data_IF_382311806635
#
_entry.id   IF_382311806635
#
_cell.length_a   1.000
_cell.length_b   1.000
_cell.length_c   1.000
_cell.angle_alpha   90.00
_cell.angle_beta   90.00
_cell.angle_gamma   90.00
#
_symmetry.space_group_name_H-M   'P 1'
#
loop_
_entity.id
_entity.type
_entity.pdbx_description
1 polymer ?
#
# COMPACT_ATOMS: atom_id res chain seq x y z
N UNK A 1 -37.28 -18.26 24.44
CA UNK A 1 -36.35 -17.19 23.52
C UNK A 1 -35.74 -18.87 22.46
N UNK A 2 -35.57 -18.43 21.22
CA UNK A 2 -34.93 -19.16 20.23
C UNK A 2 -33.69 -19.46 20.35
N UNK A 3 -33.20 -20.35 19.89
CA UNK A 3 -31.58 -20.89 19.88
C UNK A 3 -30.68 -19.68 19.72
N UNK A 4 -31.40 -18.77 18.38
CA UNK A 4 -30.40 -17.46 17.90
C UNK A 4 -30.33 -15.90 18.93
N UNK A 5 -31.78 -16.10 19.16
CA UNK A 5 -31.86 -14.72 21.00
C UNK A 5 -31.33 -15.02 21.76
N UNK A 6 -30.67 -16.51 22.15
CA UNK A 6 -30.10 -16.25 23.62
C UNK A 6 -28.46 -16.69 23.02
N UNK A 7 -28.03 -16.46 21.28
CA UNK A 7 -26.79 -16.31 20.83
C UNK A 7 -26.53 -15.18 21.00
N UNK A 8 -27.52 -14.35 20.56
CA UNK A 8 -27.57 -12.76 20.29
C UNK A 8 -27.27 -12.06 21.62
N UNK A 9 -28.22 -12.43 22.73
CA UNK A 9 -27.95 -11.57 23.80
C UNK A 9 -26.44 -11.99 24.52
N UNK A 10 -26.36 -13.76 24.28
CA UNK A 10 -24.56 -13.87 25.01
C UNK A 10 -23.69 -13.05 24.27
N UNK A 11 -23.80 -12.52 23.04
CA UNK A 11 -22.71 -11.97 22.55
C UNK A 11 -22.59 -10.36 22.69
N UNK A 12 -23.92 -10.07 23.33
CA UNK A 12 -23.95 -8.62 23.96
C UNK A 12 -23.18 -8.51 25.24
N UNK A 13 -23.96 -9.27 26.05
CA UNK A 13 -23.30 -9.42 27.66
C UNK A 13 -21.94 -9.79 27.82
N UNK A 14 -21.08 -10.09 26.42
CA UNK A 14 -19.45 -10.37 26.34
C UNK A 14 -18.42 -9.33 25.52
N UNK A 15 -19.48 -8.27 25.36
CA UNK A 15 -18.29 -7.42 24.40
C UNK A 15 -17.31 -6.67 24.59
N UNK A 16 -15.88 -7.44 24.45
CA UNK A 16 -14.98 -6.62 24.89
C UNK A 16 -14.71 -5.25 25.18
N UNK A 17 -13.73 -4.58 26.25
CA UNK A 17 -13.36 -2.94 26.13
C UNK A 17 -12.78 -2.97 25.12
N UNK A 18 -13.07 -1.71 24.27
CA UNK A 18 -12.06 -1.28 23.18
C UNK A 18 -11.00 -0.56 23.77
N UNK A 19 -9.81 -0.92 22.50
CA UNK A 19 -8.28 -0.65 22.82
C UNK A 19 -7.63 -1.64 22.82
N UNK A 20 -7.65 -3.13 23.24
CA UNK A 20 -7.22 -3.99 23.78
C UNK A 20 -6.80 -5.44 22.51
N UNK A 21 -7.68 -4.89 21.33
CA UNK A 21 -8.57 -6.01 20.05
C UNK A 21 -9.44 -6.89 20.49
N UNK A 22 -10.46 -7.07 19.58
CA UNK A 22 -11.17 -8.06 19.68
C UNK A 22 -12.87 -7.11 19.65
N UNK A 23 -13.08 -5.79 20.20
CA UNK A 23 -13.93 -5.24 20.20
C UNK A 23 -14.36 -4.99 18.95
N UNK A 24 -14.00 -4.51 18.06
CA UNK A 24 -14.19 -4.47 16.55
C UNK A 24 -14.52 -5.99 15.74
N UNK A 25 -14.19 -7.09 15.89
CA UNK A 25 -14.96 -8.77 16.30
C UNK A 25 -15.88 -9.02 16.42
N UNK A 26 -15.90 -8.10 17.69
CA UNK A 26 -17.03 -8.97 18.65
C UNK A 26 -18.73 -8.13 18.29
N UNK A 27 -18.02 -6.72 17.91
CA UNK A 27 -19.35 -5.60 17.17
C UNK A 27 -19.97 -6.31 15.75
N UNK A 28 -19.02 -7.19 14.75
CA UNK A 28 -19.43 -7.54 13.96
C UNK A 28 -20.39 -9.19 14.07
N UNK A 29 -19.97 -9.66 15.14
CA UNK A 29 -20.49 -10.84 15.71
C UNK A 29 -21.92 -10.69 16.56
N UNK A 30 -22.32 -9.25 16.87
CA UNK A 30 -23.51 -9.05 16.79
C UNK A 30 -24.12 -8.51 15.99
N UNK A 31 -23.75 -8.23 14.87
CA UNK A 31 -24.16 -8.18 13.48
C UNK A 31 -24.48 -9.06 12.81
N UNK A 32 -24.10 -10.51 13.06
CA UNK A 32 -24.60 -11.43 12.31
C UNK A 32 -25.30 -12.81 13.83
N UNK A 33 -24.95 -12.60 14.92
CA UNK A 33 -25.86 -12.69 15.69
C UNK A 33 -28.03 -12.24 15.50
N UNK A 34 -27.55 -10.85 15.99
CA UNK A 34 -28.60 -9.94 15.45
C UNK A 34 -29.19 -10.40 13.97
N UNK A 35 -29.25 -10.65 13.07
CA UNK A 35 -29.13 -11.08 11.70
C UNK A 35 -29.98 -12.30 11.88
N UNK A 36 -29.59 -13.30 12.93
CA UNK A 36 -29.92 -14.58 12.46
C UNK A 36 -31.25 -14.82 13.96
N UNK A 37 -31.22 -13.77 14.32
CA UNK A 37 -32.05 -13.96 15.24
C UNK A 37 -33.42 -12.79 14.84
N UNK A 38 -33.09 -12.60 13.26
CA UNK A 38 -34.43 -11.39 12.75
C UNK A 38 -34.36 -9.82 13.57
N UNK A 39 -33.41 -9.65 14.24
CA UNK A 39 -32.92 -8.27 15.04
C UNK A 39 -32.59 -7.47 13.81
N UNK A 40 -33.56 -5.95 13.41
CA UNK A 40 -33.03 -5.06 12.84
C UNK A 40 -31.48 -4.53 12.65
N UNK A 41 -30.77 -3.91 11.84
CA UNK A 41 -29.26 -3.79 12.28
C UNK A 41 -29.46 -2.16 13.31
N UNK A 42 -30.67 -1.63 12.69
CA UNK A 42 -30.47 -0.16 13.88
C UNK A 42 -30.90 -0.44 15.59
N UNK A 43 -31.42 -1.69 15.39
CA UNK A 43 -32.04 -2.25 16.95
C UNK A 43 -30.15 -3.38 17.52
N UNK A 44 -29.47 -3.36 16.69
CA UNK A 44 -28.41 -4.04 17.08
C UNK A 44 -26.95 -2.86 17.41
N UNK A 45 -27.45 -2.01 16.36
CA UNK A 45 -26.52 -0.87 16.62
C UNK A 45 -26.74 0.15 17.99
N UNK A 46 -27.85 0.00 18.73
CA UNK A 46 -28.75 0.95 19.60
C UNK A 46 -27.93 -0.60 20.97
N UNK A 47 -28.57 -1.72 20.83
CA UNK A 47 -27.74 -2.70 21.71
C UNK A 47 -26.75 -2.90 22.51
N UNK A 48 -25.51 -2.90 21.30
CA UNK A 48 -24.49 -2.58 21.43
C UNK A 48 -23.71 -1.55 21.92
N UNK A 49 -24.30 -0.19 21.22
CA UNK A 49 -24.13 0.91 21.92
C UNK A 49 -24.11 0.94 23.65
N UNK A 50 -25.50 0.37 24.38
CA UNK A 50 -25.85 0.04 25.70
C UNK A 50 -25.07 -0.96 26.03
N UNK A 51 -24.49 -2.06 25.50
CA UNK A 51 -23.65 -3.00 26.11
C UNK A 51 -22.05 -2.86 25.89
N UNK A 52 -21.41 -2.19 24.83
CA UNK A 52 -19.70 -1.96 24.80
C UNK A 52 -19.33 -1.41 26.12
N UNK A 53 -18.85 -2.12 26.66
CA UNK A 53 -17.97 -1.34 28.19
C UNK A 53 -16.64 -0.52 27.54
N UNK A 54 -16.12 0.73 28.54
CA UNK A 54 -15.77 1.73 28.56
C UNK A 54 -14.17 0.98 28.29
N UNK A 55 -13.40 1.11 27.44
CA UNK A 55 -12.35 0.85 27.07
C UNK A 55 -11.22 2.01 26.96
N UNK A 56 -9.79 1.19 26.17
CA UNK A 56 -8.58 2.65 26.00
C UNK A 56 -8.70 3.68 25.19
N UNK A 57 -10.09 3.16 24.30
CA UNK A 57 -10.39 4.18 23.37
C UNK A 57 -11.84 4.21 23.07
N UNK A 58 -12.63 4.94 22.52
CA UNK A 58 -13.87 5.66 22.04
C UNK A 58 -14.11 4.61 20.56
N UNK A 59 -15.46 3.77 20.23
CA UNK A 59 -15.64 3.24 19.18
C UNK A 59 -16.84 4.32 18.65
N UNK A 60 -16.52 4.82 17.35
CA UNK A 60 -17.68 5.54 16.88
C UNK A 60 -18.59 5.26 16.29
N UNK A 61 -19.46 5.99 16.63
CA UNK A 61 -21.02 5.41 15.76
C UNK A 61 -21.12 4.62 14.39
N UNK A 62 -20.09 5.38 13.40
CA UNK A 62 -19.96 5.06 12.09
C UNK A 62 -18.97 3.11 12.50
N UNK A 63 -18.35 2.98 13.34
CA UNK A 63 -17.38 2.01 13.31
C UNK A 63 -18.72 1.03 13.84
N UNK A 64 -19.31 1.04 15.02
CA UNK A 64 -20.31 0.32 15.47
C UNK A 64 -21.31 -0.11 14.11
N UNK A 65 -21.71 0.76 13.18
CA UNK A 65 -22.72 0.92 12.00
C UNK A 65 -22.16 -0.05 11.01
N UNK A 66 -21.03 0.62 10.66
CA UNK A 66 -20.08 -0.46 9.78
C UNK A 66 -19.52 -1.89 10.06
N UNK A 67 -19.61 -2.32 11.36
CA UNK A 67 -19.48 -3.74 11.63
C UNK A 67 -20.45 -4.53 11.38
N UNK A 68 -21.78 -3.78 12.12
CA UNK A 68 -22.83 -4.00 12.45
C UNK A 68 -23.50 -4.88 11.22
N UNK A 69 -23.61 -3.76 9.86
CA UNK A 69 -23.91 -3.98 8.79
C UNK A 69 -22.74 -5.35 7.87
N UNK A 70 -21.82 -5.46 7.95
CA UNK A 70 -20.55 -6.60 7.64
C UNK A 70 -21.21 -7.58 8.19
N UNK A 71 -21.79 -8.05 9.33
CA UNK A 71 -22.50 -9.19 10.06
C UNK A 71 -23.63 -9.07 9.45
N UNK A 72 -24.17 -8.18 9.22
CA UNK A 72 -25.47 -8.40 8.61
C UNK A 72 -25.57 -9.41 6.77
N UNK A 73 -24.63 -8.58 6.42
CA UNK A 73 -24.39 -8.63 5.09
C UNK A 73 -23.61 -10.44 4.92
N UNK A 74 -22.91 -11.08 5.85
CA UNK A 74 -22.50 -12.48 6.21
C UNK A 74 -23.16 -12.81 6.12
N UNK A 75 -24.39 -12.66 7.51
CA UNK A 75 -25.87 -13.61 6.82
C UNK A 75 -26.49 -14.04 5.65
N UNK A 76 -26.89 -12.96 5.19
CA UNK A 76 -27.58 -12.58 4.12
C UNK A 76 -26.30 -13.76 2.73
N UNK A 77 -25.44 -14.27 3.19
CA UNK A 77 -24.90 -15.04 2.11
C UNK A 77 -24.28 -13.76 1.34
N UNK A 78 -24.22 -12.41 1.43
CA UNK A 78 -23.79 -11.53 1.14
C UNK A 78 -22.10 -11.52 1.35
N UNK A 79 -21.54 -12.03 2.18
CA UNK A 79 -20.18 -12.07 2.52
C UNK A 79 -19.50 -13.48 2.44
N UNK A 80 -19.39 -13.77 1.07
CA UNK A 80 -18.74 -14.46 1.14
C UNK A 80 -17.21 -13.53 0.98
N UNK A 81 -16.50 -13.56 2.53
CA UNK A 81 -15.13 -12.96 2.46
C UNK A 81 -14.50 -13.44 1.17
N UNK A 82 -13.95 -12.67 -0.05
CA UNK A 82 -13.45 -13.15 -1.30
C UNK A 82 -12.35 -13.63 -0.62
N UNK A 83 -12.30 -15.44 -0.95
CA UNK A 83 -11.92 -16.06 -0.66
C UNK A 83 -10.19 -16.01 -0.95
N UNK A 84 -9.30 -15.52 0.04
CA UNK A 84 -8.00 -15.28 -0.29
C UNK A 84 -7.26 -16.23 -1.30
N UNK A 85 -7.17 -15.48 -2.58
CA UNK A 85 -6.34 -16.48 -3.75
C UNK A 85 -5.21 -17.00 -3.27
N UNK A 86 -5.83 -18.81 -3.71
CA UNK A 86 -5.00 -19.63 -2.68
C UNK A 86 -2.97 -19.17 -3.84
N UNK A 87 -2.27 -19.44 -2.42
CA UNK A 87 -0.47 -19.36 -2.59
C UNK A 87 -0.18 -19.72 -4.12
N UNK A 88 0.66 -18.89 -4.96
CA UNK A 88 1.48 -19.61 -6.58
C UNK A 88 2.35 -19.97 -6.51
N UNK A 89 3.07 -19.68 -5.33
CA UNK A 89 4.63 -20.17 -5.41
C UNK A 89 4.66 -21.11 -4.13
N UNK A 90 5.64 -21.83 -4.13
CA UNK A 90 5.85 -22.62 -3.38
C UNK A 90 6.45 -22.38 -1.73
N UNK A 91 5.77 -23.13 -0.97
CA UNK A 91 6.62 -22.69 0.58
C UNK A 91 8.21 -22.49 0.23
N UNK A 92 9.08 -21.99 1.32
CA UNK A 92 10.26 -21.21 0.97
C UNK A 92 10.47 -21.38 -0.33
N UNK A 93 10.20 -20.36 -1.40
CA UNK A 93 10.22 -19.69 -2.44
C UNK A 93 11.40 -18.48 -1.84
N UNK A 94 11.01 -17.72 -0.78
CA UNK A 94 11.79 -16.37 -0.61
C UNK A 94 13.34 -17.00 -0.41
N UNK A 95 13.18 -17.74 0.79
CA UNK A 95 14.56 -18.42 1.95
C UNK A 95 15.60 -18.53 0.22
N UNK A 96 14.52 -19.16 -0.75
CA UNK A 96 15.53 -20.28 -1.82
C UNK A 96 16.19 -19.15 -2.79
N UNK A 97 15.20 -18.06 -3.02
CA UNK A 97 15.92 -16.59 -4.08
C UNK A 97 16.69 -16.17 -3.12
N UNK A 98 16.52 -15.77 -1.94
CA UNK A 98 17.45 -15.00 -0.89
C UNK A 98 18.94 -15.76 -1.14
N UNK A 99 19.00 -17.41 -0.92
CA UNK A 99 19.92 -17.92 -0.98
C UNK A 99 20.93 -17.86 -1.87
N UNK A 100 19.62 -17.95 -3.30
CA UNK A 100 20.86 -17.74 -4.89
C UNK A 100 21.41 -16.40 -4.69
N UNK A 101 20.72 -15.15 -4.17
CA UNK A 101 21.54 -13.88 -4.18
C UNK A 101 22.38 -13.37 -2.91
N UNK A 102 22.76 -14.31 -2.29
CA UNK A 102 23.68 -14.52 -0.93
C UNK A 102 24.32 -13.23 -1.10
N UNK A 103 25.06 -12.35 -0.58
CA UNK A 103 26.16 -12.08 -0.50
C UNK A 103 25.94 -10.57 -1.47
N UNK A 104 24.43 -10.40 -2.33
CA UNK A 104 24.27 -8.98 -2.97
C UNK A 104 24.60 -7.92 -2.44
N UNK A 105 25.17 -6.96 -3.10
CA UNK A 105 25.01 -5.63 -2.62
C UNK A 105 24.05 -4.65 -3.48
N UNK A 106 23.86 -3.15 -2.97
CA UNK A 106 23.41 -2.55 -3.81
C UNK A 106 24.38 -2.19 -4.86
N UNK A 107 25.51 -2.52 -5.17
CA UNK A 107 26.56 -2.08 -6.12
C UNK A 107 26.15 -3.33 -7.00
N UNK A 108 25.62 -4.36 -6.82
CA UNK A 108 25.41 -5.42 -7.44
C UNK A 108 24.03 -5.20 -8.40
N UNK A 109 22.98 -4.75 -7.55
CA UNK A 109 21.76 -4.26 -8.23
C UNK A 109 22.27 -3.09 -9.07
N UNK A 110 22.76 -1.98 -9.20
CA UNK A 110 23.16 -0.79 -9.53
C UNK A 110 23.87 -1.34 -11.00
N UNK A 111 24.70 -1.97 -10.77
CA UNK A 111 25.69 -2.45 -12.06
C UNK A 111 24.62 -3.05 -13.07
N UNK A 112 23.57 -3.85 -12.72
CA UNK A 112 22.66 -4.39 -13.51
C UNK A 112 21.31 -3.19 -13.99
N UNK A 113 21.17 -2.38 -13.61
CA UNK A 113 20.60 -1.04 -14.39
C UNK A 113 20.69 -0.84 -15.85
N UNK A 114 19.98 -1.24 -16.55
CA UNK A 114 19.77 -0.85 -17.90
C UNK A 114 19.75 0.86 -18.22
N UNK A 115 19.64 1.43 -17.32
CA UNK A 115 20.07 3.00 -17.56
C UNK A 115 21.03 3.28 -16.10
N UNK A 116 22.57 3.51 -16.97
CA UNK A 116 23.37 3.66 -15.85
C UNK A 116 23.03 4.72 -15.24
N UNK A 117 23.41 4.52 -13.80
CA UNK A 117 23.14 5.62 -12.69
C UNK A 117 24.31 6.11 -12.87
N UNK A 118 25.31 7.24 -12.72
CA UNK A 118 26.64 7.53 -13.13
C UNK A 118 26.49 9.30 -12.73
N UNK A 119 25.44 9.76 -12.19
CA UNK A 119 25.12 10.85 -11.70
C UNK A 119 25.03 11.28 -10.15
N UNK A 120 25.64 12.15 -9.66
CA UNK A 120 24.96 12.81 -8.27
C UNK A 120 23.68 12.27 -7.60
N UNK A 121 23.82 11.54 -6.10
CA UNK A 121 22.20 11.29 -6.08
C UNK A 121 21.14 12.46 -5.97
N UNK A 122 21.20 13.77 -6.00
CA UNK A 122 20.48 14.71 -5.70
C UNK A 122 19.90 14.85 -6.99
N UNK A 123 20.10 14.11 -8.12
CA UNK A 123 19.75 13.92 -9.65
C UNK A 123 19.23 13.10 -9.83
N UNK A 124 19.19 12.20 -9.04
CA UNK A 124 18.41 10.88 -9.07
C UNK A 124 16.47 11.37 -8.45
N UNK A 125 16.16 11.85 -8.07
CA UNK A 125 14.62 12.37 -8.09
C UNK A 125 14.24 13.08 -9.69
N UNK A 126 14.89 13.87 -10.41
CA UNK A 126 14.18 14.07 -11.22
C UNK A 126 14.55 13.72 -12.49
N UNK A 127 15.82 12.70 -12.52
CA UNK A 127 15.92 11.17 -13.72
C UNK A 127 14.99 10.53 -13.79
N UNK A 128 14.54 10.61 -12.33
CA UNK A 128 13.21 9.01 -12.46
C UNK A 128 12.26 9.54 -12.76
N UNK A 129 11.76 10.75 -12.67
CA UNK A 129 10.75 11.96 -13.51
C UNK A 129 10.64 11.99 -14.72
N UNK A 130 11.92 12.44 -15.25
CA UNK A 130 11.62 11.98 -16.66
C UNK A 130 11.98 11.17 -17.48
N UNK A 131 12.25 10.14 -16.67
CA UNK A 131 12.50 8.59 -17.54
C UNK A 131 11.20 7.72 -17.71
N UNK A 132 10.45 8.19 -16.16
CA UNK A 132 9.38 7.07 -15.81
C UNK A 132 8.09 7.64 -16.56
N UNK A 133 8.04 9.73 -16.27
CA UNK A 133 6.50 9.63 -16.59
C UNK A 133 6.44 10.93 -17.84
N UNK A 134 5.19 10.59 -18.51
CA UNK A 134 5.15 12.24 -20.20
C UNK A 134 4.93 13.51 -19.00
N UNK A 135 5.98 13.94 -19.99
CA UNK A 135 6.09 15.53 -19.00
C UNK A 135 4.80 16.34 -18.34
N UNK A 136 3.88 15.84 -19.30
CA UNK A 136 2.32 16.84 -18.14
C UNK A 136 1.73 15.58 -17.13
N UNK A 137 2.10 14.68 -16.93
CA UNK A 137 1.32 14.00 -15.93
C UNK A 137 1.88 14.55 -14.56
N UNK A 138 0.70 14.75 -13.67
CA UNK A 138 0.44 15.27 -12.52
C UNK A 138 0.70 13.77 -11.47
N UNK A 139 2.09 14.36 -11.19
CA UNK A 139 2.65 13.85 -10.19
C UNK A 139 2.60 14.23 -8.47
N UNK A 140 2.32 13.20 -7.73
CA UNK A 140 2.74 13.93 -6.34
C UNK A 140 4.39 13.68 -5.76
N UNK A 141 4.45 15.04 -5.22
CA UNK A 141 5.85 15.04 -4.38
C UNK A 141 5.84 15.70 -2.92
N UNK A 142 5.94 15.61 -1.56
CA UNK A 142 5.63 15.77 -0.65
C UNK A 142 5.88 15.21 0.28
N UNK A 143 5.74 15.41 1.85
CA UNK A 143 6.11 14.62 2.88
C UNK A 143 4.63 13.28 2.94
N UNK A 144 5.15 12.47 3.89
CA UNK A 144 3.99 11.20 4.11
C UNK A 144 2.24 11.88 3.90
N UNK A 145 2.43 12.31 5.11
CA UNK A 145 1.27 13.24 5.51
C UNK A 145 0.58 14.26 4.70
N UNK A 146 1.69 14.98 3.91
CA UNK A 146 1.36 15.99 3.20
C UNK A 146 -0.29 16.32 2.31
N UNK A 147 -1.11 17.08 2.61
CA UNK A 147 -2.38 17.04 1.70
C UNK A 147 -1.65 17.34 0.36
N UNK A 148 -2.66 16.41 -0.81
CA UNK A 148 -2.53 16.74 -2.40
C UNK A 148 -2.81 18.40 -3.01
N UNK A 149 -2.47 18.81 -3.43
CA UNK A 149 -2.51 20.49 -4.00
C UNK A 149 -1.94 20.77 -5.25
N UNK A 150 -2.69 21.01 -6.10
CA UNK A 150 -2.42 21.20 -7.87
C UNK A 150 -1.27 22.75 -7.28
N UNK A 151 -0.45 22.37 -8.06
CA UNK A 151 0.68 23.46 -8.04
C UNK A 151 1.53 24.06 -7.28
N UNK A 152 1.59 22.57 -6.07
CA UNK A 152 2.15 22.96 -4.86
C UNK A 152 2.88 21.28 -4.57
N UNK A 153 1.93 19.94 -4.26
CA UNK A 153 2.33 18.71 -3.73
C UNK A 153 2.46 18.52 -5.35
N UNK A 154 1.27 18.66 -5.93
CA UNK A 154 1.12 17.93 -7.18
C UNK A 154 1.13 18.77 -8.88
N UNK A 155 2.43 18.28 -9.57
CA UNK A 155 2.53 18.93 -10.05
C UNK A 155 2.94 18.23 -11.65
N UNK A 156 2.99 18.37 -12.74
CA UNK A 156 3.26 17.49 -14.37
C UNK A 156 4.81 17.62 -13.89
N UNK A 157 4.93 16.45 -14.24
CA UNK A 157 6.16 15.95 -14.35
C UNK A 157 7.44 16.68 -14.41
N UNK A 158 7.30 17.28 -15.90
CA UNK A 158 8.20 18.18 -15.92
C UNK A 158 8.39 19.23 -15.64
N UNK A 159 7.66 19.61 -14.76
CA UNK A 159 7.57 21.14 -13.74
C UNK A 159 8.20 20.96 -12.56
N UNK A 160 8.27 19.59 -11.79
CA UNK A 160 8.82 19.05 -11.21
C UNK A 160 10.51 18.19 -11.44
N UNK A 161 10.78 17.83 -12.91
CA UNK A 161 11.90 17.52 -12.81
C UNK A 161 12.71 19.74 -13.33
N UNK A 162 12.06 20.56 -13.33
CA UNK A 162 12.77 22.04 -13.85
C UNK A 162 13.15 22.28 -12.53
N UNK A 163 11.85 21.91 -11.35
CA UNK A 163 12.15 22.47 -10.02
C UNK A 163 13.17 22.14 -9.23
N UNK A 164 13.25 20.49 -9.40
CA UNK A 164 14.48 19.98 -8.73
C UNK A 164 15.65 20.43 -9.83
N UNK A 165 15.94 20.45 -10.85
CA UNK A 165 17.01 20.86 -11.30
C UNK A 165 17.69 22.19 -10.96
N UNK A 166 16.58 22.98 -10.86
CA UNK A 166 16.58 24.72 -10.60
C UNK A 166 17.30 24.57 -8.93
N UNK A 167 16.49 24.24 -8.16
CA UNK A 167 17.02 23.39 -6.82
C UNK A 167 18.25 22.92 -6.11
N UNK A 168 18.85 22.07 -7.27
CA UNK A 168 20.25 21.48 -6.85
C UNK A 168 20.23 20.58 -5.73
N UNK A 169 18.54 20.32 -5.33
CA UNK A 169 18.60 18.91 -3.93
C UNK A 169 17.41 18.60 -4.30
N UNK A 170 16.97 17.82 -3.15
CA UNK A 170 15.50 17.17 -3.01
C UNK A 170 14.78 17.37 -2.04
N UNK A 171 14.20 18.49 -1.73
CA UNK A 171 13.78 18.84 -0.05
C UNK A 171 12.78 17.81 0.17
N UNK A 172 11.84 17.11 -0.64
CA UNK A 172 10.97 16.12 0.02
C UNK A 172 11.37 14.66 0.10
N UNK A 173 10.28 14.28 0.80
CA UNK A 173 11.01 12.77 0.71
C UNK A 173 10.48 11.56 0.10
N UNK A 174 9.25 12.05 -0.29
CA UNK A 174 8.84 11.05 -1.60
C UNK A 174 7.74 11.66 -2.24
N UNK A 175 7.30 10.44 -2.91
CA UNK A 175 6.36 10.41 -4.33
C UNK A 175 5.17 9.60 -4.39
N UNK A 176 4.14 9.92 -4.95
CA UNK A 176 3.03 9.12 -5.87
C UNK A 176 3.84 8.04 -7.01
N UNK A 177 4.22 7.40 -6.60
CA UNK A 177 4.36 6.56 -8.24
C UNK A 177 3.46 6.44 -9.46
N UNK A 178 2.10 7.12 -9.30
CA UNK A 178 1.37 6.59 -10.51
C UNK A 178 1.06 7.82 -10.28
N UNK A 179 0.96 8.74 -11.91
CA UNK A 179 0.04 9.98 -11.86
C UNK A 179 -1.47 10.12 -11.55
N UNK A 180 -1.53 11.28 -11.26
CA UNK A 180 -3.04 11.54 -10.55
C UNK A 180 -3.85 12.62 -11.62
N UNK A 181 -5.74 12.01 -11.94
CA UNK A 181 -6.23 12.85 -12.35
C UNK A 181 -6.27 14.54 -12.22
N UNK A 182 -5.81 14.91 -11.36
CA UNK A 182 -5.68 16.41 -10.62
C UNK A 182 -7.13 16.61 -10.39
N UNK A 183 -7.94 15.59 -10.16
CA UNK A 183 -9.63 15.61 -9.49
C UNK A 183 -9.52 15.55 -8.29
N UNK A 184 -10.52 15.72 -7.21
CA UNK A 184 -10.69 15.36 -5.81
C UNK A 184 -11.51 13.95 -6.00
N UNK A 185 -11.26 13.20 -5.50
CA UNK A 185 -11.96 12.22 -5.21
C UNK A 185 -12.63 11.80 -3.46
N UNK A 186 -13.26 11.32 -3.19
CA UNK A 186 -13.86 10.49 -1.82
C UNK A 186 -12.60 10.13 -1.20
N UNK A 187 -12.30 10.30 -0.14
CA UNK A 187 -11.53 9.86 1.00
C UNK A 187 -12.38 8.42 1.39
N UNK A 188 -11.08 7.52 1.14
CA UNK A 188 -11.75 6.05 2.15
C UNK A 188 -12.40 5.79 3.22
N UNK A 189 -12.16 6.84 3.78
CA UNK A 189 -12.75 6.98 5.75
C UNK A 189 -13.93 7.42 5.01
N UNK A 190 -14.97 8.29 3.92
CA UNK A 190 -15.84 8.75 3.55
C UNK A 190 -15.71 9.85 4.20
N UNK A 191 -14.87 10.45 4.85
CA UNK A 191 -15.03 11.82 5.43
C UNK A 191 -14.05 12.75 4.75
N UNK A 192 -14.25 13.65 3.70
CA UNK A 192 -13.83 14.68 2.84
C UNK A 192 -13.60 14.06 2.00
N UNK A 193 -12.90 14.93 0.99
CA UNK A 193 -12.12 14.41 -0.43
C UNK A 193 -10.71 15.08 0.04
N UNK A 194 -9.90 14.08 -1.14
CA UNK A 194 -8.91 14.21 -1.36
C UNK A 194 -8.56 14.61 -2.93
N UNK A 195 -7.22 14.64 -3.32
CA UNK A 195 -6.30 14.66 -4.87
C UNK A 195 -5.36 13.60 -4.93
N UNK A 196 -5.04 13.16 -3.80
CA UNK A 196 -4.33 11.95 -3.58
C UNK A 196 -4.55 10.13 -3.27
N UNK A 197 -5.54 10.31 -3.36
CA UNK A 197 -6.00 8.44 -2.95
C UNK A 197 -6.17 7.88 -3.81
N UNK A 198 -6.41 6.79 -4.21
CA UNK A 198 -6.23 5.44 -5.17
C UNK A 198 -7.60 6.32 -6.21
N UNK A 199 -8.55 6.71 -6.03
CA UNK A 199 -9.52 6.85 -6.79
C UNK A 199 -8.91 8.58 -7.84
N UNK A 200 -8.11 9.01 -7.02
CA UNK A 200 -7.18 10.18 -7.88
C UNK A 200 -6.10 9.66 -9.06
N UNK A 201 -5.86 7.97 -9.29
CA UNK A 201 -5.33 7.73 -9.90
C UNK A 201 -5.61 7.69 -11.09
N UNK A 202 -4.67 8.46 -12.10
CA UNK A 202 -4.95 8.16 -14.05
C UNK A 202 -4.51 6.94 -14.63
N UNK A 203 -3.08 6.45 -14.59
CA UNK A 203 -2.78 5.67 -14.97
C UNK A 203 -1.79 4.73 -13.82
N UNK A 204 -2.43 3.12 -13.98
CA UNK A 204 -2.04 2.61 -13.07
C UNK A 204 -0.84 1.54 -13.31
N UNK A 205 0.80 2.30 -13.76
CA UNK A 205 1.58 1.90 -14.17
C UNK A 205 2.58 0.95 -13.19
N UNK A 206 2.58 1.25 -12.09
CA UNK A 206 3.55 0.76 -11.04
C UNK A 206 2.84 0.20 -9.57
N UNK A 207 3.42 -0.78 -8.96
CA UNK A 207 2.97 -1.38 -7.76
C UNK A 207 4.31 -1.48 -7.18
N UNK A 208 4.18 -0.87 -5.86
CA UNK A 208 5.33 -0.51 -4.81
C UNK A 208 5.67 -1.61 -3.78
N UNK A 209 6.70 -2.51 -3.90
CA UNK A 209 6.69 -3.95 -3.27
C UNK A 209 8.12 -3.53 -2.45
N UNK A 210 7.13 -3.29 -0.99
CA UNK A 210 8.00 -3.37 -0.04
C UNK A 210 8.08 -4.64 0.63
N UNK A 211 9.82 -4.97 1.79
CA UNK A 211 9.72 -6.30 2.91
C UNK A 211 10.35 -5.81 3.74
N UNK A 212 9.50 -4.76 4.28
CA UNK A 212 10.09 -4.25 5.41
C UNK A 212 10.03 -5.15 6.92
N UNK A 213 9.78 -6.58 6.86
CA UNK A 213 10.22 -7.26 7.36
C UNK A 213 11.31 -8.27 7.62
N UNK A 214 11.62 -8.70 5.94
CA UNK A 214 13.11 -8.95 5.94
C UNK A 214 14.35 -8.42 6.53
N UNK A 215 15.32 -8.84 6.21
CA UNK A 215 16.68 -7.71 6.80
C UNK A 215 17.50 -7.54 5.39
N UNK A 216 18.34 -6.07 5.25
CA UNK A 216 18.30 -5.15 4.34
C UNK A 216 19.41 -6.42 3.06
N UNK A 217 20.10 -7.48 3.63
CA UNK A 217 20.67 -8.19 2.82
C UNK A 217 19.78 -8.98 2.30
N UNK A 218 18.99 -9.66 3.05
CA UNK A 218 18.11 -10.54 2.48
C UNK A 218 17.26 -10.18 1.23
N UNK A 219 16.83 -8.65 1.27
CA UNK A 219 16.19 -8.02 0.42
C UNK A 219 17.02 -7.45 -1.26
N UNK A 220 18.56 -7.27 -0.64
CA UNK A 220 19.60 -6.93 -1.65
C UNK A 220 19.30 -8.40 -2.69
N UNK A 221 19.78 -9.44 -1.72
CA UNK A 221 19.70 -10.82 -2.54
C UNK A 221 18.48 -11.10 -3.07
N UNK A 222 17.61 -10.85 -2.67
CA UNK A 222 16.35 -11.42 -3.19
C UNK A 222 15.72 -10.42 -4.51
N UNK A 223 16.14 -8.84 -4.77
CA UNK A 223 16.02 -8.24 -5.83
C UNK A 223 17.18 -8.23 -6.79
N UNK A 224 18.57 -8.95 -6.60
CA UNK A 224 19.41 -9.60 -7.62
C UNK A 224 18.99 -10.94 -8.30
N UNK A 225 17.83 -11.62 -7.88
CA UNK A 225 17.31 -13.50 -8.02
C UNK A 225 16.69 -13.50 -8.32
N UNK A 226 15.71 -12.87 -8.01
CA UNK A 226 14.04 -12.48 -8.48
C UNK A 226 13.78 -12.36 -9.69
N UNK A 227 12.88 -13.85 -10.31
CA UNK A 227 13.28 -13.99 -11.52
C UNK A 227 11.50 -13.10 -12.34
N UNK A 228 11.63 -12.85 -12.95
CA UNK A 228 10.79 -12.70 -14.22
C UNK A 228 9.72 -11.18 -13.56
N UNK A 229 10.29 -10.09 -12.29
CA UNK A 229 9.32 -9.43 -12.07
C UNK A 229 9.56 -7.99 -13.14
N UNK A 230 9.09 -7.15 -13.60
CA UNK A 230 9.38 -6.22 -14.79
C UNK A 230 9.35 -5.12 -13.42
N UNK A 231 10.63 -4.99 -12.98
CA UNK A 231 10.73 -3.81 -12.55
C UNK A 231 11.58 -2.24 -13.02
N UNK A 232 10.51 -1.40 -12.61
CA UNK A 232 10.80 0.24 -13.35
C UNK A 232 12.03 0.84 -12.17
N UNK A 233 11.81 0.57 -11.29
CA UNK A 233 12.89 1.46 -9.98
C UNK A 233 13.17 0.58 -8.63
N UNK A 234 14.16 0.45 -8.23
CA UNK A 234 14.95 0.32 -7.05
C UNK A 234 15.33 1.53 -6.08
N UNK A 235 14.33 2.02 -4.96
CA UNK A 235 15.26 2.61 -3.83
C UNK A 235 15.17 2.24 -3.10
N UNK A 236 16.59 2.54 -2.66
CA UNK A 236 17.04 2.20 -0.84
C UNK A 236 16.68 3.41 -0.11
N UNK A 237 15.88 3.09 1.18
CA UNK A 237 15.76 4.53 1.61
C UNK A 237 16.62 4.57 2.59
N UNK A 238 17.79 4.40 2.50
CA UNK A 238 19.02 4.45 3.44
C UNK A 238 19.08 4.32 5.07
N UNK A 239 18.10 3.10 5.21
CA UNK A 239 17.70 2.69 6.57
C UNK A 239 17.75 1.39 6.44
N UNK A 240 16.64 0.52 6.72
CA UNK A 240 15.97 -0.90 6.48
C UNK A 240 15.26 -1.38 5.34
N UNK A 241 14.59 -0.29 4.39
CA UNK A 241 13.61 -0.44 3.26
C UNK A 241 14.21 -0.02 1.83
N UNK A 242 14.12 -1.39 1.00
CA UNK A 242 13.88 -1.04 -0.43
C UNK A 242 12.79 -1.04 -0.54
N UNK A 243 12.30 -0.17 -1.89
CA UNK A 243 11.03 -0.08 -2.32
C UNK A 243 11.49 0.05 -3.78
N UNK A 244 10.91 -1.45 -3.75
CA UNK A 244 10.71 -1.49 -5.23
C UNK A 244 9.82 -1.01 -6.30
N UNK A 245 9.56 -0.32 -7.59
CA UNK A 245 8.71 -0.40 -7.98
C UNK A 245 8.21 -0.91 -9.71
N UNK A 246 7.40 -2.43 -9.24
CA UNK A 246 7.06 -3.02 -10.32
C UNK A 246 6.28 -2.42 -11.22
N UNK A 247 6.48 -3.08 -12.83
CA UNK A 247 5.88 -1.79 -13.66
C UNK A 247 4.43 -3.04 -14.01
N UNK A 248 3.32 -2.39 -14.04
CA UNK A 248 1.85 -3.26 -14.34
C UNK A 248 0.90 -2.90 -15.37
N UNK A 249 1.37 -1.63 -15.99
CA UNK A 249 0.42 -0.98 -16.85
C UNK A 249 -0.99 -1.78 -17.11
N UNK A 250 -1.57 -1.26 -16.02
CA UNK A 250 -3.06 -1.48 -15.59
C UNK A 250 -3.88 -0.64 -16.26
N UNK A 251 -5.05 -1.12 -16.98
CA UNK A 251 -5.78 -0.12 -18.30
C UNK A 251 -6.11 0.87 -17.36
N UNK A 252 -7.16 0.03 -15.97
CA UNK A 252 -7.73 0.97 -15.34
C UNK A 252 -7.88 0.25 -13.77
N UNK A 253 -9.05 1.38 -12.78
CA UNK A 253 -8.80 0.86 -11.77
C UNK A 253 -9.56 -0.69 -11.32
N UNK A 254 -10.52 -0.91 -12.29
CA UNK A 254 -11.18 -2.43 -11.80
C UNK A 254 -10.16 -3.98 -12.38
N UNK A 255 -9.17 -3.67 -13.30
CA UNK A 255 -7.61 -4.28 -14.02
C UNK A 255 -6.85 -4.43 -12.42
N UNK A 256 -6.85 -3.20 -11.89
CA UNK A 256 -5.74 -3.22 -10.96
C UNK A 256 -6.45 -3.93 -9.82
N UNK A 257 -7.41 -3.86 -9.55
CA UNK A 257 -8.31 -4.94 -8.19
C UNK A 257 -8.18 -6.16 -8.52
N UNK A 258 -8.27 -6.44 -9.80
CA UNK A 258 -8.50 -8.05 -10.17
C UNK A 258 -6.68 -8.70 -10.41
N UNK A 259 -6.04 -7.86 -10.69
CA UNK A 259 -4.86 -8.47 -10.89
C UNK A 259 -3.71 -8.06 -9.98
N UNK A 260 -3.35 -6.52 -9.71
CA UNK A 260 -2.49 -6.36 -8.11
C UNK A 260 -3.00 -6.77 -6.86
N UNK A 261 -4.30 -6.08 -6.77
CA UNK A 261 -4.74 -6.53 -5.22
C UNK A 261 -5.39 -8.14 -5.08
N UNK A 262 -5.76 -8.66 -6.22
CA UNK A 262 -6.66 -9.88 -6.24
C UNK A 262 -5.75 -11.11 -6.51
N UNK A 263 -4.04 -10.77 -6.41
CA UNK A 263 -3.87 -12.24 -7.48
C UNK A 263 -1.68 -11.86 -7.42
N UNK A 264 -1.99 -10.68 -8.18
CA UNK A 264 -0.21 -10.65 -7.85
C UNK A 264 0.29 -9.90 -5.97
N UNK A 265 -0.28 -9.21 -5.63
CA UNK A 265 -0.18 -9.39 -4.17
C UNK A 265 -0.36 -10.87 -3.08
N UNK A 266 -1.62 -11.58 -3.47
CA UNK A 266 -2.06 -12.41 -2.66
C UNK A 266 -1.70 -13.94 -2.42
N UNK A 267 -1.72 -13.75 -4.38
CA UNK A 267 -0.94 -15.20 -4.61
C UNK A 267 0.87 -15.20 -4.81
N UNK A 268 1.09 -14.21 -5.39
CA UNK A 268 2.82 -14.18 -5.10
C UNK A 268 4.01 -13.55 -4.23
N UNK A 269 3.20 -12.42 -3.96
CA UNK A 269 4.46 -11.69 -3.33
C UNK A 269 4.16 -11.50 -1.70
N UNK A 270 2.92 -11.68 -1.18
CA UNK A 270 2.64 -11.77 0.48
C UNK A 270 2.90 -13.07 0.49
N UNK A 271 2.79 -14.00 0.19
CA UNK A 271 3.62 -15.97 0.23
C UNK A 271 4.86 -15.25 0.61
N UNK A 272 5.61 -14.75 -0.08
CA UNK A 272 6.87 -14.10 -0.18
C UNK A 272 7.73 -13.09 0.81
N UNK A 273 6.59 -12.85 1.29
CA UNK A 273 6.81 -11.56 2.66
C UNK A 273 6.63 -10.70 2.50
N UNK A 274 6.05 -9.96 1.49
CA UNK A 274 6.12 -8.89 0.84
C UNK A 274 4.77 -8.00 1.97
N UNK A 275 4.56 -6.69 1.54
CA UNK A 275 3.46 -6.15 2.55
C UNK A 275 2.69 -6.02 2.18
N UNK A 276 1.52 -6.41 2.04
CA UNK A 276 0.18 -6.79 1.32
C UNK A 276 -0.68 -5.25 1.23
N UNK A 277 0.05 -3.94 2.66
CA UNK A 277 -0.61 -2.78 2.55
C UNK A 277 -0.14 -2.32 1.52
N UNK A 278 0.89 -2.37 0.54
CA UNK A 278 1.22 -1.86 -0.46
C UNK A 278 0.96 -1.92 -1.85
N UNK A 279 -0.30 -2.88 -1.90
CA UNK A 279 -0.90 -3.01 -3.13
C UNK A 279 -2.09 -1.94 -3.82
N UNK A 280 -2.03 -0.50 -2.69
CA UNK A 280 -2.94 0.25 -3.18
C UNK A 280 -2.56 0.77 -4.41
N UNK A 281 -3.19 1.68 -5.22
CA UNK A 281 -2.66 2.30 -6.13
C UNK A 281 -2.03 3.72 -6.12
N UNK A 282 -2.63 4.23 -5.45
CA UNK A 282 -1.77 5.51 -4.55
C UNK A 282 -0.59 5.05 -3.67
N UNK A 283 -0.01 4.28 -3.69
CA UNK A 283 1.04 4.03 -2.75
C UNK A 283 1.66 4.73 -3.21
N UNK A 284 3.18 5.19 -2.09
CA UNK A 284 3.64 6.24 -2.25
C UNK A 284 5.21 5.77 -2.18
N UNK A 285 6.23 5.87 -2.60
CA UNK A 285 7.65 5.52 -2.55
C UNK A 285 8.95 7.09 -2.26
N UNK A 286 9.80 6.24 -2.05
CA UNK A 286 10.73 7.29 -1.45
C UNK A 286 11.85 7.67 -2.92
N UNK A 287 11.56 9.08 -2.20
CA UNK A 287 12.02 9.70 -3.52
C UNK A 287 13.60 9.87 -3.68
N UNK A 288 13.79 9.19 -4.66
CA UNK A 288 15.67 9.18 -4.44
C UNK A 288 16.31 10.40 -4.52
N UNK A 289 17.40 10.84 -4.00
CA UNK A 289 18.48 11.80 -3.85
C UNK A 289 18.17 12.13 -2.43
N UNK A 290 16.78 12.36 -2.02
CA UNK A 290 16.77 13.36 -0.47
C UNK A 290 17.55 12.81 0.50
N UNK A 291 17.84 13.92 0.64
CA UNK A 291 18.45 13.78 2.32
C UNK A 291 17.79 13.55 3.65
N UNK A 292 17.75 12.44 4.35
CA UNK A 292 17.27 12.28 5.65
C UNK A 292 17.26 13.39 6.39
N UNK A 293 16.65 13.92 6.92
CA UNK A 293 16.67 14.91 8.24
C UNK A 293 17.54 14.33 9.68
N UNK A 294 16.97 13.34 9.80
CA UNK A 294 17.31 12.51 11.01
C UNK A 294 18.52 11.94 10.94
N UNK A 295 19.06 11.28 9.95
CA UNK A 295 20.58 10.67 9.76
C UNK A 295 21.55 11.33 8.95
N UNK A 296 20.66 12.40 8.43
CA UNK A 296 21.85 13.51 7.13
C UNK A 296 21.94 11.95 5.68
N UNK A 297 21.80 10.62 5.87
CA UNK A 297 21.35 9.96 5.01
C UNK A 297 20.96 9.70 3.76
N UNK A 298 21.54 9.78 2.80
CA UNK A 298 20.57 10.07 1.06
C UNK A 298 20.31 8.83 1.18
N UNK A 299 18.32 8.31 0.58
CA UNK A 299 17.65 8.07 -0.26
C UNK A 299 18.26 7.22 -1.50
N UNK A 300 18.65 6.26 -1.81
CA UNK A 300 19.73 5.33 -3.01
C UNK A 300 18.90 5.31 -4.26
N UNK A 301 18.93 5.58 -5.45
CA UNK A 301 18.53 5.16 -6.54
C UNK A 301 19.32 4.09 -6.91
N UNK A 302 18.78 2.89 -6.99
CA UNK A 302 19.98 1.51 -7.04
C UNK A 302 20.06 0.95 -8.62
N UNK A 303 17.99 0.84 -9.14
CA UNK A 303 17.76 0.22 -10.44
C UNK A 303 17.28 1.37 -11.30
N UNK A 304 17.02 1.48 -12.66
CA UNK A 304 16.29 2.32 -13.49
C UNK A 304 16.05 1.44 -14.77
N UNK A 305 15.24 1.26 -15.08
CA UNK A 305 14.44 0.45 -16.29
C UNK A 305 13.08 1.23 -16.79
N UNK A 306 13.20 2.29 -17.46
CA UNK A 306 11.88 2.14 -18.28
C UNK A 306 10.40 1.53 -18.76
N UNK A 307 10.98 0.41 -18.95
CA UNK A 307 10.28 -0.41 -19.84
C UNK A 307 9.95 -1.59 -18.55
N UNK A 308 10.54 -1.41 -17.62
CA UNK A 308 10.30 -2.57 -16.97
C UNK A 308 10.69 -3.73 -16.99
N UNK A 309 11.80 -4.36 -16.53
CA UNK A 309 12.74 -5.02 -16.13
C UNK A 309 13.00 -5.80 -15.16
N UNK A 310 13.52 -7.44 -15.52
CA UNK A 310 13.80 -7.88 -14.30
C UNK A 310 15.43 -7.90 -13.98
N UNK A 311 15.78 -7.74 -12.62
CA UNK A 311 17.20 -7.50 -12.09
C UNK A 311 18.33 -8.35 -12.62
N UNK A 312 17.85 -9.33 -12.66
CA UNK A 312 18.82 -10.31 -12.82
C UNK A 312 19.13 -11.06 -14.59
N UNK A 313 18.25 -9.89 -15.13
CA UNK A 313 18.62 -9.96 -16.72
C UNK A 313 17.42 -10.63 -17.40
#
# INVERSE_FOLDING_TARGET
MSVAGDSYQRCLSRLPPPGGGGAHQAIFGAGCYGARAGVTVEQVCADVREHLPRGKRDVSDREIEEGVRAGFVEVAGGSARPRRPAARVAPGTFERIVQEGHGATEADIRARSPMPIDWPDWESSWRVLDALYAPTELIFVGEEKQVGRIGETIRPAGEWVAVLKALGRVPWPKLGVNPLTGRVAPKKSGAGVTLRGDACVAAHRFAVVEMDGASLSDQLAFWVAVPRLPVAAIVHSSGKSIHSWVRTDCADAAEWRQKIEGRLFPSYLEPMGVDGACKNASRMSRLPGHVRVDTGLVQRLLYLAPTGRAVNG
#
